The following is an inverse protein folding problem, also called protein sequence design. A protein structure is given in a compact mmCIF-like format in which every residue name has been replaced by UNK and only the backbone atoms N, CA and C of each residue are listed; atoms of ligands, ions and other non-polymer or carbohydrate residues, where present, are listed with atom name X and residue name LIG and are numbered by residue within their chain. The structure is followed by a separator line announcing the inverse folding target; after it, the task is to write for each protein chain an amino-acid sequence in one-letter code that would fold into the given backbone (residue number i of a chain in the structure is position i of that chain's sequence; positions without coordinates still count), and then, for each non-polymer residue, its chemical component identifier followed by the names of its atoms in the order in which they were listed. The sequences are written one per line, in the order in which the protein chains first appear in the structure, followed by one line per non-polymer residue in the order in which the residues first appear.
data_IF_282823239852
#
_entry.id   IF_282823239852
#
_cell.length_a   1.000
_cell.length_b   1.000
_cell.length_c   1.000
_cell.angle_alpha   90.00
_cell.angle_beta   90.00
_cell.angle_gamma   90.00
#
_symmetry.space_group_name_H-M   'P 1'
#
loop_
_entity.id
_entity.type
_entity.pdbx_description
1 polymer ?
#
# COMPACT_ATOMS: atom_id res chain seq x y z
N UNK A 1 -4.21 -64.06 -29.67
CA UNK A 1 -4.07 -63.31 -28.71
C UNK A 1 -3.67 -61.86 -28.38
N UNK A 2 -4.26 -60.97 -28.68
CA UNK A 2 -3.77 -59.46 -28.16
C UNK A 2 -3.75 -58.84 -26.96
N UNK A 3 -3.02 -58.81 -26.52
CA UNK A 3 -2.63 -57.96 -25.12
C UNK A 3 -2.82 -56.56 -25.23
N UNK A 4 -3.61 -56.41 -24.41
CA UNK A 4 -4.10 -55.07 -24.11
C UNK A 4 -2.72 -54.45 -23.55
N UNK A 5 -2.27 -53.04 -23.57
CA UNK A 5 -1.57 -52.60 -23.02
C UNK A 5 -2.08 -51.23 -22.28
N UNK A 6 -1.91 -50.94 -20.92
CA UNK A 6 -2.89 -50.08 -19.84
C UNK A 6 -1.95 -48.68 -20.56
N UNK A 7 -2.71 -47.54 -20.72
CA UNK A 7 -2.24 -46.57 -20.57
C UNK A 7 -1.79 -45.69 -19.62
N UNK A 8 -0.67 -45.70 -18.75
CA UNK A 8 -0.57 -45.49 -17.11
C UNK A 8 -0.60 -43.87 -17.25
N UNK A 9 -1.17 -43.15 -17.05
CA UNK A 9 -1.30 -42.20 -16.44
C UNK A 9 0.31 -40.94 -15.95
N UNK A 10 0.68 -39.78 -16.50
CA UNK A 10 1.31 -39.09 -15.44
C UNK A 10 0.37 -37.75 -16.11
N UNK A 11 -0.77 -37.24 -14.95
CA UNK A 11 -0.93 -35.59 -14.98
C UNK A 11 -0.31 -35.22 -14.38
N UNK A 12 0.73 -34.80 -14.53
CA UNK A 12 1.80 -33.11 -14.17
C UNK A 12 0.77 -32.35 -13.49
N UNK A 13 0.68 -32.37 -12.19
CA UNK A 13 0.10 -31.59 -11.20
C UNK A 13 1.28 -30.45 -10.95
N UNK A 14 1.01 -29.64 -11.81
CA UNK A 14 1.86 -28.07 -11.93
C UNK A 14 1.56 -27.62 -10.25
N UNK A 15 2.34 -28.22 -9.45
CA UNK A 15 2.61 -26.98 -8.64
C UNK A 15 3.37 -25.56 -8.76
N UNK A 16 2.30 -24.43 -9.25
CA UNK A 16 3.11 -23.49 -9.11
C UNK A 16 3.15 -22.64 -7.84
N UNK A 17 4.22 -22.12 -7.78
CA UNK A 17 4.50 -21.62 -6.52
C UNK A 17 4.00 -20.68 -6.31
N UNK A 18 3.45 -20.88 -4.92
CA UNK A 18 2.26 -19.63 -4.55
C UNK A 18 3.50 -18.58 -4.20
N UNK A 19 3.35 -17.50 -5.20
CA UNK A 19 4.36 -16.03 -4.90
C UNK A 19 3.77 -15.28 -3.34
N UNK A 20 3.94 -15.84 -2.33
CA UNK A 20 3.75 -14.96 -1.21
C UNK A 20 4.76 -13.70 -1.86
N UNK A 21 3.81 -12.65 -2.03
CA UNK A 21 4.45 -11.14 -1.87
C UNK A 21 4.58 -11.15 -0.30
N UNK A 22 5.47 -10.39 0.12
CA UNK A 22 5.91 -10.43 1.30
C UNK A 22 5.35 -8.85 1.74
N UNK A 23 3.93 -9.05 2.15
CA UNK A 23 3.31 -8.31 2.59
C UNK A 23 3.87 -7.25 4.02
N UNK A 24 4.87 -6.11 4.02
CA UNK A 24 5.30 -5.27 4.77
C UNK A 24 4.17 -4.43 5.83
N UNK A 25 3.88 -4.60 6.46
CA UNK A 25 3.19 -4.09 7.51
C UNK A 25 3.66 -2.38 8.26
N UNK A 26 3.27 -1.55 7.93
CA UNK A 26 3.49 -0.01 8.08
C UNK A 26 3.78 0.11 9.85
N UNK A 27 4.66 -0.67 10.30
CA UNK A 27 4.86 -0.66 12.01
C UNK A 27 6.00 0.19 12.11
N UNK A 28 6.78 1.08 11.33
CA UNK A 28 7.68 1.86 11.63
C UNK A 28 7.43 3.29 11.87
N UNK A 29 7.53 3.80 13.35
CA UNK A 29 7.22 5.11 13.74
C UNK A 29 7.84 5.86 13.38
N UNK A 30 8.97 6.05 12.74
CA UNK A 30 10.17 6.48 11.90
C UNK A 30 10.78 7.70 13.44
N UNK A 31 11.09 8.96 12.59
CA UNK A 31 12.11 9.78 13.71
C UNK A 31 10.82 10.41 14.49
N UNK A 32 9.79 10.69 14.18
CA UNK A 32 8.71 11.35 15.26
C UNK A 32 7.00 11.07 14.67
N UNK A 33 6.37 11.50 15.82
CA UNK A 33 5.17 11.02 15.33
C UNK A 33 4.48 12.08 14.30
N UNK A 34 5.42 13.50 14.20
CA UNK A 34 4.84 14.40 13.42
C UNK A 34 5.81 14.56 12.70
N UNK A 35 5.46 14.22 11.39
CA UNK A 35 6.79 13.99 10.04
C UNK A 35 7.04 15.89 9.81
N UNK A 36 6.52 16.49 9.89
CA UNK A 36 6.46 17.87 9.89
C UNK A 36 7.89 18.01 10.86
N UNK A 37 7.60 18.18 11.87
CA UNK A 37 9.14 18.24 13.21
C UNK A 37 9.96 17.28 12.83
N UNK A 38 9.98 16.24 12.25
CA UNK A 38 10.81 15.10 11.72
C UNK A 38 11.54 15.99 10.50
N UNK A 39 11.17 17.30 9.92
CA UNK A 39 11.97 17.99 8.60
C UNK A 39 11.39 17.37 7.24
N UNK A 40 9.86 16.40 7.11
CA UNK A 40 9.62 16.21 6.41
C UNK A 40 8.63 16.90 5.99
N UNK A 41 8.77 17.37 4.40
CA UNK A 41 7.79 18.42 3.63
C UNK A 41 6.63 17.59 3.42
N UNK A 42 5.53 18.42 3.54
CA UNK A 42 3.89 17.55 3.07
C UNK A 42 3.97 17.41 1.47
N UNK A 43 4.09 16.13 0.81
CA UNK A 43 3.61 15.69 -0.24
C UNK A 43 2.16 16.44 -0.93
N UNK A 44 1.05 15.78 -0.10
CA UNK A 44 -0.18 15.66 -0.52
C UNK A 44 -1.02 15.20 0.24
N UNK A 45 -2.68 16.16 0.31
CA UNK A 45 -3.66 14.98 1.37
C UNK A 45 -3.74 14.46 0.24
N UNK A 46 -4.62 13.29 0.25
CA UNK A 46 -5.43 12.60 -0.54
C UNK A 46 -6.57 12.17 -0.08
N UNK A 47 -7.66 12.59 -0.61
CA UNK A 47 -9.17 12.41 -0.36
C UNK A 47 -9.77 10.58 -0.87
N UNK A 48 -10.48 10.31 0.48
CA UNK A 48 -11.08 8.35 -0.39
C UNK A 48 -12.20 8.86 -1.08
N UNK A 49 -12.17 7.98 -1.88
CA UNK A 49 -12.50 8.09 -3.22
C UNK A 49 -13.11 6.37 -3.30
N UNK A 50 -14.82 5.72 -2.50
CA UNK A 50 -15.41 4.64 -2.93
C UNK A 50 -15.49 4.29 -4.08
N UNK A 51 -15.07 3.34 -4.01
CA UNK A 51 -15.00 2.36 -4.77
C UNK A 51 -16.51 1.46 -5.39
N UNK A 52 -16.72 0.87 -4.30
CA UNK A 52 -17.95 -0.24 -4.22
C UNK A 52 -17.81 -0.21 -1.90
N UNK A 53 -19.04 -1.03 -1.75
CA UNK A 53 -19.03 -1.11 0.06
C UNK A 53 -17.74 -1.62 0.69
N UNK A 54 -16.58 -2.52 -0.46
CA UNK A 54 -15.76 -2.78 0.17
C UNK A 54 -14.49 -2.55 -0.19
N UNK A 55 -14.52 -1.75 -1.42
CA UNK A 55 -13.25 -1.06 -1.81
C UNK A 55 -13.60 0.74 -1.90
N UNK A 56 -12.21 1.36 -1.73
CA UNK A 56 -11.85 2.83 -2.07
C UNK A 56 -10.45 3.15 -2.06
N UNK A 57 -10.29 3.99 -2.93
CA UNK A 57 -9.35 4.49 -3.35
C UNK A 57 -8.40 5.79 -2.44
N UNK A 58 -7.41 6.28 -2.78
CA UNK A 58 -7.13 7.40 -2.61
C UNK A 58 -6.10 8.43 -2.99
N UNK A 59 -6.60 9.26 -3.87
CA UNK A 59 -5.99 10.26 -4.87
C UNK A 59 -5.05 11.17 -4.15
N UNK A 60 -3.95 11.57 -5.02
CA UNK A 60 -3.74 12.74 -3.99
C UNK A 60 -4.83 14.35 -4.77
N UNK A 61 -5.08 14.98 -3.96
CA UNK A 61 -6.08 15.78 -4.37
C UNK A 61 -5.37 17.16 -5.44
N UNK A 62 -4.16 17.34 -5.38
CA UNK A 62 -3.22 17.84 -6.33
C UNK A 62 -3.06 17.36 -7.12
N UNK A 63 -3.07 16.07 -7.63
CA UNK A 63 -2.74 15.44 -8.57
C UNK A 63 -3.65 13.89 -8.96
N UNK A 64 -4.85 13.68 -9.31
CA UNK A 64 -6.17 12.84 -9.09
C UNK A 64 -5.45 11.49 -10.02
N UNK A 65 -4.19 11.64 -10.72
CA UNK A 65 -3.53 10.22 -11.25
C UNK A 65 -2.73 9.28 -10.42
N UNK A 66 -2.26 10.36 -9.22
CA UNK A 66 -1.27 9.86 -8.20
C UNK A 66 -2.31 8.61 -7.05
N UNK A 67 -2.17 7.73 -7.25
CA UNK A 67 -3.09 6.65 -6.21
C UNK A 67 -1.66 6.42 -5.34
N UNK A 68 -2.44 6.77 -3.89
CA UNK A 68 -1.41 6.42 -2.92
C UNK A 68 -1.61 5.79 -1.73
N UNK A 69 -2.91 5.56 -2.03
CA UNK A 69 -3.57 3.51 -0.98
C UNK A 69 -5.24 3.59 -1.82
N UNK A 70 -5.00 2.50 -1.18
CA UNK A 70 -6.12 2.00 -1.27
C UNK A 70 -6.50 0.63 -0.37
N UNK A 71 -7.76 1.20 -0.40
CA UNK A 71 -8.55 -0.25 0.77
C UNK A 71 -9.46 -1.30 -0.33
N UNK A 72 -9.40 -2.30 0.69
CA UNK A 72 -10.01 -4.04 0.38
C UNK A 72 -9.97 -4.49 -0.93
N UNK A 73 -8.82 -4.12 -2.00
CA UNK A 73 -8.20 -4.58 -3.23
C UNK A 73 -7.49 -6.11 -2.52
N UNK A 74 -6.43 -5.56 -1.36
CA UNK A 74 -5.33 -7.03 -1.58
C UNK A 74 -6.12 -7.97 -0.34
N UNK A 75 -6.65 -7.39 0.71
CA UNK A 75 -7.44 -8.45 1.27
C UNK A 75 -8.77 -7.78 2.30
N UNK A 76 -10.28 -8.05 2.39
CA UNK A 76 -11.49 -7.45 2.90
C UNK A 76 -10.91 -6.47 4.68
N UNK A 77 -11.17 -5.46 4.34
CA UNK A 77 -10.67 -4.45 5.22
C UNK A 77 -9.29 -3.69 5.20
N UNK A 78 -8.64 -3.98 4.55
CA UNK A 78 -7.03 -3.71 4.62
C UNK A 78 -7.03 -2.54 3.82
N UNK A 79 -6.52 -1.60 4.67
CA UNK A 79 -5.73 -0.31 3.86
C UNK A 79 -4.32 -0.53 3.63
N UNK A 80 -3.54 -0.68 2.01
CA UNK A 80 -2.65 -0.25 1.69
C UNK A 80 -2.01 0.82 1.26
N UNK A 81 -0.64 1.13 1.09
CA UNK A 81 -0.17 2.33 0.95
C UNK A 81 0.85 1.97 -0.26
N UNK A 82 0.91 2.35 -1.50
CA UNK A 82 1.63 1.78 -2.80
C UNK A 82 2.73 2.46 -2.58
N UNK A 83 3.92 2.27 -3.50
CA UNK A 83 5.46 2.68 -3.15
C UNK A 83 5.37 3.99 -3.73
N UNK A 84 6.51 4.37 -3.24
CA UNK A 84 6.61 5.92 -3.72
C UNK A 84 7.54 5.94 -4.96
N UNK A 85 8.19 5.10 -5.06
CA UNK A 85 9.20 5.37 -6.10
C UNK A 85 9.56 4.07 -6.61
N UNK A 86 9.02 2.83 -6.64
CA UNK A 86 9.17 1.52 -7.14
C UNK A 86 8.08 1.62 -8.82
N UNK A 87 8.13 0.93 -10.11
CA UNK A 87 6.97 0.33 -10.61
C UNK A 87 6.12 1.24 -10.92
N UNK A 88 6.38 2.84 -11.28
CA UNK A 88 5.28 3.91 -11.60
C UNK A 88 4.27 4.35 -10.36
N UNK A 89 5.26 4.17 -8.70
CA UNK A 89 4.75 5.09 -7.66
C UNK A 89 4.52 6.42 -7.79
N UNK A 90 4.14 6.99 -6.96
CA UNK A 90 3.08 8.45 -6.58
C UNK A 90 3.85 9.13 -6.59
N UNK A 91 5.42 9.49 -5.85
CA UNK A 91 6.56 9.89 -6.27
C UNK A 91 6.97 10.49 -7.79
N UNK A 92 7.42 11.66 -7.76
CA UNK A 92 8.16 12.01 -8.72
C UNK A 92 9.74 11.58 -9.63
N UNK A 93 10.13 11.74 -10.75
CA UNK A 93 11.58 11.22 -10.32
C UNK A 93 11.90 11.82 -9.64
N UNK A 94 11.96 13.34 -9.63
CA UNK A 94 13.33 14.12 -8.84
C UNK A 94 12.88 13.83 -7.55
N UNK A 95 11.83 13.70 -6.86
CA UNK A 95 11.44 13.05 -5.45
C UNK A 95 12.04 11.96 -5.28
N UNK A 96 12.33 10.72 -6.08
CA UNK A 96 13.00 9.65 -5.81
C UNK A 96 14.14 9.41 -6.02
N UNK A 97 14.82 10.84 -6.75
CA UNK A 97 16.31 10.92 -6.90
C UNK A 97 17.00 11.19 -6.02
N UNK A 98 16.41 12.43 -5.62
CA UNK A 98 17.05 13.64 -4.39
C UNK A 98 16.24 13.77 -3.30
N UNK A 99 15.38 13.14 -3.32
CA UNK A 99 14.63 12.90 -2.02
C UNK A 99 15.04 11.72 -0.82
N UNK A 100 14.86 12.11 0.34
CA UNK A 100 15.32 11.12 0.99
C UNK A 100 14.45 9.85 1.33
N UNK A 101 15.45 8.76 1.72
CA UNK A 101 14.96 7.12 1.63
C UNK A 101 13.81 6.96 2.64
N UNK A 102 12.85 8.21 2.88
CA UNK A 102 11.65 7.69 3.52
C UNK A 102 10.47 8.57 3.34
N UNK A 103 9.33 7.56 3.80
CA UNK A 103 8.13 8.33 3.32
C UNK A 103 7.70 8.43 4.49
N UNK A 104 6.70 9.71 4.62
CA UNK A 104 5.93 9.20 6.07
C UNK A 104 4.03 9.19 5.43
N UNK A 105 3.60 8.40 6.34
CA UNK A 105 2.09 8.76 6.02
C UNK A 105 1.09 8.65 7.39
N UNK A 106 -0.03 9.59 6.96
CA UNK A 106 -0.52 9.92 8.48
C UNK A 106 -1.92 9.40 8.13
N UNK A 107 -2.64 8.85 8.86
CA UNK A 107 -4.17 8.53 9.23
C UNK A 107 -4.76 9.57 9.98
N UNK A 108 -5.74 10.31 9.63
CA UNK A 108 -7.03 10.64 10.48
C UNK A 108 -7.86 9.90 11.23
N UNK A 109 -7.57 9.13 11.98
CA UNK A 109 -9.25 8.35 13.11
C UNK A 109 -9.58 8.54 13.93
N UNK A 110 -10.30 8.20 14.29
CA UNK A 110 -11.55 8.64 15.95
C UNK A 110 -9.95 8.92 17.25
N UNK A 111 -8.99 8.57 17.20
CA UNK A 111 -8.44 8.22 17.87
C UNK A 111 -7.19 9.47 17.64
N UNK A 112 -7.53 10.55 16.82
CA UNK A 112 -6.65 11.20 16.60
C UNK A 112 -5.77 11.04 15.53
N UNK A 113 -4.55 11.96 14.97
CA UNK A 113 -3.50 11.61 14.47
C UNK A 113 -2.48 10.63 14.35
N UNK A 114 -2.24 9.67 13.56
CA UNK A 114 -1.36 8.56 13.61
C UNK A 114 -0.70 8.61 12.23
N UNK A 115 0.90 8.47 12.24
CA UNK A 115 2.10 8.45 11.64
C UNK A 115 2.98 7.27 11.94
N UNK A 116 3.29 6.98 10.46
CA UNK A 116 4.00 5.63 10.28
C UNK A 116 5.08 6.11 9.00
N UNK A 117 6.14 5.22 8.65
CA UNK A 117 7.09 5.54 7.43
C UNK A 117 7.23 4.47 6.99
N UNK A 118 7.81 4.11 5.47
CA UNK A 118 7.84 2.97 4.71
C UNK A 118 9.32 4.03 3.98
N UNK A 119 10.26 3.01 3.35
CA UNK A 119 11.08 3.31 2.43
C UNK A 119 10.61 3.52 1.28
N UNK A 120 11.69 4.35 0.29
CA UNK A 120 11.00 4.94 -1.28
C UNK A 120 10.45 3.54 -1.96
N UNK A 121 10.91 2.48 -2.20
CA UNK A 121 10.82 1.39 -2.64
C UNK A 121 9.95 0.21 -1.85
N UNK A 122 9.49 0.78 -1.10
CA UNK A 122 8.20 -0.02 0.00
C UNK A 122 7.12 -0.01 -0.43
N UNK A 123 6.16 -0.20 -0.22
CA UNK A 123 4.79 -0.52 -0.23
C UNK A 123 4.39 -1.01 1.37
N UNK A 124 3.33 -0.57 2.00
CA UNK A 124 3.52 -1.50 3.41
C UNK A 124 1.47 -1.83 3.19
N UNK A 125 0.49 -2.55 4.29
CA UNK A 125 -0.83 -2.52 4.71
C UNK A 125 -0.49 -1.70 6.02
N UNK A 126 -1.40 -0.79 6.51
CA UNK A 126 -1.47 -0.64 7.54
C UNK A 126 -1.71 -0.98 8.86
N UNK A 127 -1.30 -0.89 10.00
CA UNK A 127 -1.56 -2.15 11.20
C UNK A 127 -3.32 -2.22 11.43
N UNK A 128 -3.64 -3.13 11.19
CA UNK A 128 -5.40 -3.87 11.57
C UNK A 128 -5.67 -3.54 10.21
N UNK A 129 -7.40 -3.38 10.77
CA UNK A 129 -7.95 -3.49 9.40
C UNK A 129 -9.26 -2.28 9.75
N UNK A 130 -10.25 -2.08 8.79
CA UNK A 130 -10.92 -1.25 8.58
C UNK A 130 -12.73 -1.28 8.02
N UNK A 131 -13.37 -0.70 8.39
CA UNK A 131 -14.74 -0.81 7.81
C UNK A 131 -14.97 0.50 7.04
N UNK A 132 -16.11 0.50 6.25
CA UNK A 132 -15.92 1.90 5.31
C UNK A 132 -16.36 3.02 6.44
N UNK A 133 -17.20 2.65 7.41
CA UNK A 133 -17.42 3.46 8.60
C UNK A 133 -16.28 4.07 10.00
N UNK A 134 -15.34 3.34 9.85
CA UNK A 134 -13.77 3.49 10.35
C UNK A 134 -12.62 4.08 9.53
N UNK A 135 -13.09 3.97 8.38
CA UNK A 135 -11.74 4.15 7.21
C UNK A 135 -11.63 5.76 7.18
N UNK A 136 -10.33 5.82 7.19
CA UNK A 136 -10.23 7.29 7.53
C UNK A 136 -10.71 8.75 5.86
N UNK A 137 -11.45 9.53 5.87
CA UNK A 137 -11.44 10.29 4.64
C UNK A 137 -10.82 10.73 3.94
N UNK A 138 -9.58 10.44 4.33
CA UNK A 138 -8.24 11.14 3.53
C UNK A 138 -7.15 10.85 4.36
N UNK A 139 -5.51 10.95 3.71
CA UNK A 139 -4.30 10.19 4.35
C UNK A 139 -3.35 11.04 4.05
N UNK A 140 -2.27 11.68 4.22
CA UNK A 140 -1.06 12.76 4.48
C UNK A 140 -0.60 12.52 4.13
N UNK A 141 0.28 12.79 2.72
CA UNK A 141 1.67 11.99 2.73
C UNK A 141 2.93 13.16 2.49
N UNK A 142 3.73 12.30 2.98
CA UNK A 142 5.93 13.26 3.48
C UNK A 142 6.69 12.81 2.86
N UNK A 143 7.12 13.59 2.10
CA UNK A 143 8.83 13.07 1.56
C UNK A 143 9.60 13.93 2.72
N UNK A 144 10.06 13.10 2.88
CA UNK A 144 11.85 13.71 3.59
C UNK A 144 12.77 14.38 2.27
#
# INVERSE_FOLDING_TARGET
MLHLNPLITASLLLLAPRATANHFTCNWGGPSPDPGKAGFTKLCEATQHQVNDHQATFHCDNNPTSLVADWGFLAPGLLEFGTPCNGGGYGSSLQCETGGAAWGICIEGKSGRECKYLNRYDDCAWPGTFTLETLPSKVIIYNS
#
